data_IF_012378447256
#
_entry.id   IF_012378447256
#
_cell.length_a   1.000
_cell.length_b   1.000
_cell.length_c   1.000
_cell.angle_alpha   90.00
_cell.angle_beta   90.00
_cell.angle_gamma   90.00
#
_symmetry.space_group_name_H-M   'P 1'
#
loop_
_entity.id
_entity.type
_entity.pdbx_description
1 polymer ?
#
# COMPACT_ATOMS: atom_id res chain seq x y z
N UNK A 1 -44.49 16.95 25.84
CA UNK A 1 -44.49 15.60 24.51
C UNK A 1 -43.15 16.31 23.82
N UNK A 2 -42.54 14.99 23.32
CA UNK A 2 -41.04 15.18 22.57
C UNK A 2 -40.15 14.58 23.22
N UNK A 3 -40.06 13.55 23.64
CA UNK A 3 -39.22 12.59 23.87
C UNK A 3 -38.80 11.36 22.77
N UNK A 4 -39.55 11.29 21.70
CA UNK A 4 -39.51 10.07 20.80
C UNK A 4 -38.58 10.46 19.75
N UNK A 5 -37.96 11.64 19.57
CA UNK A 5 -36.75 12.21 18.38
C UNK A 5 -35.68 11.79 17.90
N UNK A 6 -35.32 11.36 19.66
CA UNK A 6 -33.90 11.17 19.68
C UNK A 6 -33.42 9.58 19.42
N UNK A 7 -34.23 8.51 19.81
CA UNK A 7 -33.87 7.31 19.41
C UNK A 7 -34.02 6.64 18.28
N UNK A 8 -34.65 7.38 17.16
CA UNK A 8 -34.89 7.00 15.79
C UNK A 8 -33.74 6.97 14.57
N UNK A 9 -32.96 7.66 15.27
CA UNK A 9 -31.66 8.38 14.16
C UNK A 9 -30.12 6.82 14.25
N UNK A 10 -30.06 6.16 15.15
CA UNK A 10 -29.62 5.54 15.42
C UNK A 10 -29.82 3.60 14.66
N UNK A 11 -30.38 3.60 13.55
CA UNK A 11 -30.93 2.33 12.97
C UNK A 11 -30.70 2.07 11.53
N UNK A 12 -30.22 3.45 11.03
CA UNK A 12 -29.79 3.30 9.69
C UNK A 12 -28.46 2.94 9.30
N UNK A 13 -27.44 2.97 10.05
CA UNK A 13 -25.94 2.55 9.54
C UNK A 13 -25.49 1.60 9.99
N UNK A 14 -26.31 0.25 9.52
CA UNK A 14 -25.77 -1.27 9.76
C UNK A 14 -24.87 -0.78 8.57
N UNK A 15 -23.83 -1.26 8.43
CA UNK A 15 -23.07 -1.36 7.29
C UNK A 15 -23.58 -3.16 6.65
N UNK A 16 -24.24 -3.01 5.64
CA UNK A 16 -24.75 -4.25 5.07
C UNK A 16 -23.37 -4.38 3.93
N UNK A 17 -22.49 -4.92 5.04
CA UNK A 17 -21.25 -5.88 4.45
C UNK A 17 -22.09 -7.19 4.29
N UNK A 18 -22.31 -7.33 3.05
CA UNK A 18 -22.37 -8.69 2.23
C UNK A 18 -21.49 -9.46 2.72
N UNK A 19 -21.21 -9.94 3.61
CA UNK A 19 -20.25 -10.80 4.11
C UNK A 19 -19.76 -12.10 2.51
N UNK A 20 -19.26 -11.95 1.81
CA UNK A 20 -18.76 -12.64 0.73
C UNK A 20 -18.03 -14.10 1.89
N UNK A 21 -19.15 -14.59 1.95
CA UNK A 21 -18.67 -16.28 2.61
C UNK A 21 -17.74 -17.03 1.76
N UNK A 22 -16.20 -16.70 1.94
CA UNK A 22 -15.92 -17.64 0.83
C UNK A 22 -15.12 -19.04 1.82
N UNK A 23 -16.00 -18.85 3.18
CA UNK A 23 -15.64 -20.30 3.35
C UNK A 23 -16.75 -21.34 3.67
N UNK A 24 -16.88 -22.68 4.09
CA UNK A 24 -17.53 -23.63 3.51
C UNK A 24 -17.64 -24.48 4.96
N UNK A 25 -17.90 -23.95 5.93
CA UNK A 25 -17.96 -23.82 7.36
C UNK A 25 -18.80 -23.15 8.26
N UNK A 26 -19.15 -23.93 9.71
CA UNK A 26 -20.41 -23.83 10.36
C UNK A 26 -20.23 -21.97 10.43
N UNK A 27 -21.29 -21.18 11.29
CA UNK A 27 -21.10 -20.02 11.37
C UNK A 27 -20.03 -20.04 12.57
N UNK A 28 -19.98 -21.12 13.28
CA UNK A 28 -19.41 -20.94 15.08
C UNK A 28 -18.08 -20.81 14.32
N UNK A 29 -17.48 -21.97 13.48
CA UNK A 29 -16.10 -22.19 13.01
C UNK A 29 -15.50 -21.05 12.20
N UNK A 30 -16.25 -20.22 11.56
CA UNK A 30 -15.98 -19.28 10.58
C UNK A 30 -15.70 -17.82 11.68
N UNK A 31 -16.63 -17.53 12.25
CA UNK A 31 -16.14 -16.90 13.55
C UNK A 31 -14.64 -17.04 14.67
N UNK A 32 -14.48 -18.31 14.87
CA UNK A 32 -13.17 -19.04 15.60
C UNK A 32 -12.37 -18.49 14.65
N UNK A 33 -12.50 -18.60 13.45
CA UNK A 33 -11.69 -18.54 12.03
C UNK A 33 -10.85 -17.25 11.98
N UNK A 34 -11.74 -16.10 11.82
CA UNK A 34 -11.96 -14.85 11.95
C UNK A 34 -11.13 -14.22 13.34
N UNK A 35 -11.25 -14.78 14.40
CA UNK A 35 -10.64 -14.23 15.37
C UNK A 35 -9.18 -14.86 15.50
N UNK A 36 -9.07 -15.93 15.21
CA UNK A 36 -7.98 -16.17 15.27
C UNK A 36 -6.75 -15.63 14.00
N UNK A 37 -7.03 -15.73 12.86
CA UNK A 37 -6.42 -14.46 11.95
C UNK A 37 -6.53 -13.31 12.47
N UNK A 38 -7.51 -12.43 12.96
CA UNK A 38 -7.18 -11.66 13.60
C UNK A 38 -6.22 -11.45 14.53
N UNK A 39 -6.01 -12.76 15.46
CA UNK A 39 -4.62 -12.05 16.34
C UNK A 39 -3.29 -12.52 15.63
N UNK A 40 -3.26 -13.56 14.45
CA UNK A 40 -2.04 -13.91 13.88
C UNK A 40 -1.50 -12.14 13.11
N UNK A 41 -2.55 -11.55 12.15
CA UNK A 41 -2.21 -10.02 12.02
C UNK A 41 -1.81 -9.34 13.02
N UNK A 42 -2.18 -9.50 14.33
CA UNK A 42 -1.81 -8.16 15.24
C UNK A 42 -0.71 -8.43 15.78
N UNK A 43 -0.52 -10.15 15.38
CA UNK A 43 1.22 -10.52 16.40
C UNK A 43 2.00 -10.21 15.18
N UNK A 44 1.64 -10.22 13.65
CA UNK A 44 2.63 -10.05 12.22
C UNK A 44 2.93 -8.91 12.69
N UNK A 45 1.81 -7.71 12.97
CA UNK A 45 2.53 -6.31 12.65
C UNK A 45 4.12 -5.55 12.99
N UNK A 46 4.21 -6.11 14.84
CA UNK A 46 5.21 -5.76 14.69
C UNK A 46 6.96 -6.82 14.43
N UNK A 47 6.27 -7.65 14.46
CA UNK A 47 7.21 -8.59 13.97
C UNK A 47 7.89 -7.79 12.68
N UNK A 48 6.83 -7.71 11.51
CA UNK A 48 7.20 -7.29 10.06
C UNK A 48 8.15 -5.94 10.24
N UNK A 49 7.34 -5.08 11.26
CA UNK A 49 7.57 -3.44 11.21
C UNK A 49 8.73 -3.50 12.09
N UNK A 50 9.27 -4.40 12.97
CA UNK A 50 10.93 -4.23 13.44
C UNK A 50 12.12 -4.93 12.37
N UNK A 51 11.71 -5.86 11.75
CA UNK A 51 12.43 -6.14 10.57
C UNK A 51 12.34 -5.10 9.10
N UNK A 52 11.25 -4.65 8.88
CA UNK A 52 11.58 -3.52 7.95
C UNK A 52 12.17 -2.28 8.68
N UNK A 53 12.16 -1.94 10.15
CA UNK A 53 12.57 -0.90 10.85
C UNK A 53 14.34 -1.10 10.38
N UNK A 54 14.78 -2.40 10.74
CA UNK A 54 16.32 -2.90 10.90
C UNK A 54 16.50 -2.72 9.55
N UNK A 55 15.94 -3.58 8.30
CA UNK A 55 16.98 -3.66 7.09
C UNK A 55 16.74 -1.83 6.29
N UNK A 56 15.48 -0.72 6.56
CA UNK A 56 15.52 0.32 6.59
C UNK A 56 17.06 0.99 6.64
N UNK A 57 17.00 1.01 8.36
CA UNK A 57 18.27 1.56 8.29
C UNK A 57 19.68 1.17 8.20
N UNK A 58 20.03 -0.34 7.59
CA UNK A 58 20.65 -0.73 7.45
C UNK A 58 21.46 -0.66 5.71
N UNK A 59 20.27 -0.61 5.08
CA UNK A 59 20.17 -0.89 3.34
C UNK A 59 19.64 1.03 2.74
N UNK A 60 19.26 1.59 3.46
CA UNK A 60 19.24 2.75 3.30
C UNK A 60 20.00 3.99 3.43
N UNK A 61 21.07 3.71 4.37
CA UNK A 61 22.05 4.28 4.77
C UNK A 61 23.42 3.92 3.98
N UNK A 62 23.46 3.28 3.20
CA UNK A 62 24.67 2.34 2.29
C UNK A 62 24.46 3.25 0.41
N UNK A 63 23.02 2.68 0.33
CA UNK A 63 22.70 3.41 -1.21
C UNK A 63 23.08 4.96 -1.78
N UNK A 64 23.69 5.79 -1.42
CA UNK A 64 24.13 6.29 -1.97
C UNK A 64 24.51 7.06 -3.32
N UNK A 65 22.75 6.31 -4.06
CA UNK A 65 23.41 6.06 -5.89
C UNK A 65 23.52 7.38 -6.24
N UNK A 66 24.63 8.40 -6.37
CA UNK A 66 24.76 9.68 -6.81
C UNK A 66 25.39 9.65 -7.78
N UNK A 67 26.25 8.84 -8.68
CA UNK A 67 26.87 8.43 -9.24
C UNK A 67 26.39 7.19 -10.70
N UNK A 68 26.00 8.79 -11.51
CA UNK A 68 25.66 7.77 -12.54
C UNK A 68 26.91 7.72 -13.27
N UNK A 69 27.19 6.62 -13.31
CA UNK A 69 28.38 5.99 -14.24
C UNK A 69 28.14 6.39 -15.52
N UNK A 70 29.39 6.29 -16.16
CA UNK A 70 29.85 7.15 -17.48
C UNK A 70 29.00 6.44 -18.59
N UNK A 71 28.24 7.80 -19.47
CA UNK A 71 26.86 7.47 -20.24
C UNK A 71 27.72 6.53 -21.29
N UNK A 72 27.04 5.26 -21.61
CA UNK A 72 27.59 4.62 -23.01
C UNK A 72 26.47 4.93 -24.09
N UNK A 73 26.54 4.78 -25.29
CA UNK A 73 26.14 4.62 -26.24
C UNK A 73 24.76 4.02 -26.44
N UNK A 74 24.55 3.32 -25.94
CA UNK A 74 23.16 2.07 -26.07
C UNK A 74 22.94 3.00 -25.11
N UNK A 75 23.10 3.70 -23.70
CA UNK A 75 22.61 4.07 -22.87
C UNK A 75 21.27 5.47 -22.89
N UNK A 76 20.09 5.69 -22.72
CA UNK A 76 19.51 6.20 -23.09
C UNK A 76 18.69 6.65 -24.52
N UNK A 77 18.69 5.44 -25.77
CA UNK A 77 18.25 5.46 -26.95
C UNK A 77 17.05 5.62 -26.96
N UNK A 78 16.99 6.79 -28.03
CA UNK A 78 15.22 6.91 -27.95
C UNK A 78 14.92 7.16 -29.85
N UNK A 79 14.44 6.34 -30.22
CA UNK A 79 14.10 6.80 -31.96
C UNK A 79 12.47 7.92 -31.77
N UNK A 80 11.67 7.72 -30.46
CA UNK A 80 10.35 8.22 -30.01
C UNK A 80 10.36 9.26 -28.96
N UNK A 81 10.06 10.26 -28.94
CA UNK A 81 10.01 10.90 -27.64
C UNK A 81 8.60 9.97 -26.97
N UNK A 82 8.32 10.06 -25.28
CA UNK A 82 7.26 9.80 -25.05
C UNK A 82 6.02 10.15 -24.82
N UNK A 83 5.14 9.33 -24.94
CA UNK A 83 3.77 9.80 -24.64
C UNK A 83 2.96 10.77 -23.57
N UNK A 84 4.31 11.05 -22.87
CA UNK A 84 3.69 12.18 -21.88
C UNK A 84 4.47 13.85 -21.83
N UNK A 85 4.43 14.76 -21.30
CA UNK A 85 5.10 16.10 -21.56
C UNK A 85 6.08 16.24 -21.56
N UNK A 86 7.06 15.22 -21.03
CA UNK A 86 8.61 15.66 -20.80
C UNK A 86 8.99 13.97 -21.87
N UNK A 87 9.33 14.52 -23.42
CA UNK A 87 8.87 13.58 -24.12
C UNK A 87 10.90 12.51 -23.83
N UNK A 88 11.93 12.75 -23.20
CA UNK A 88 13.05 12.63 -23.17
C UNK A 88 13.34 12.05 -21.99
N UNK A 89 12.53 12.37 -20.59
CA UNK A 89 12.45 12.05 -19.15
C UNK A 89 12.11 10.64 -19.15
N UNK A 90 12.38 9.28 -18.96
CA UNK A 90 11.13 8.22 -18.41
C UNK A 90 10.20 8.75 -17.57
N UNK A 91 9.19 7.88 -17.18
CA UNK A 91 8.16 7.87 -16.38
C UNK A 91 8.87 7.63 -14.77
N UNK A 92 9.77 7.48 -14.42
CA UNK A 92 10.66 6.92 -13.15
C UNK A 92 11.92 7.65 -12.98
N UNK A 93 12.41 8.66 -13.81
CA UNK A 93 13.44 9.28 -14.10
C UNK A 93 13.13 10.88 -12.72
N UNK A 94 13.33 10.90 -12.21
CA UNK A 94 12.81 11.96 -11.25
C UNK A 94 14.07 13.00 -10.99
N UNK A 95 15.20 12.69 -11.51
CA UNK A 95 16.16 13.76 -11.36
C UNK A 95 16.16 14.57 -13.10
N UNK A 96 16.15 13.72 -13.94
CA UNK A 96 15.59 14.29 -15.70
C UNK A 96 14.44 15.41 -14.98
N UNK A 97 13.27 14.85 -14.28
CA UNK A 97 12.06 15.49 -14.40
C UNK A 97 11.95 17.26 -13.50
N UNK A 98 12.94 17.17 -12.60
CA UNK A 98 13.24 18.14 -11.83
C UNK A 98 14.34 19.23 -12.14
N UNK A 99 15.20 18.68 -12.59
CA UNK A 99 15.88 20.03 -13.49
C UNK A 99 16.14 20.67 -14.53
N UNK A 100 14.77 20.60 -15.31
CA UNK A 100 14.36 21.21 -16.54
C UNK A 100 13.00 21.94 -16.16
#
# INVERSE_FOLDING_TARGET
MSSALIKGLRRSLRPTARRVRMHGGSPEEVAAGMEWWKKVTLASVPVVGVALAINLYLEMAHHAHDEEGPVYVYSKIRNKPYPWGKGDCNFFDLKCRRNE
#
